data_IF_788876776047
#
_entry.id   IF_788876776047
#
_cell.length_a   1.000
_cell.length_b   1.000
_cell.length_c   1.000
_cell.angle_alpha   90.00
_cell.angle_beta   90.00
_cell.angle_gamma   90.00
#
_symmetry.space_group_name_H-M   'P 1'
#
loop_
_entity.id
_entity.type
_entity.pdbx_description
1 polymer ?
#
# COMPACT_ATOMS: atom_id res chain seq x y z
N UNK A 1 10.60 -8.05 -28.26
CA UNK A 1 11.64 -7.53 -27.38
C UNK A 1 10.99 -6.38 -26.96
N UNK A 2 10.39 -5.23 -27.40
CA UNK A 2 10.00 -4.43 -27.02
C UNK A 2 8.77 -4.45 -25.59
N UNK A 3 8.20 -5.11 -25.61
CA UNK A 3 7.10 -5.70 -24.80
C UNK A 3 7.53 -5.67 -23.11
N UNK A 4 8.76 -6.16 -23.43
CA UNK A 4 9.40 -6.70 -21.82
C UNK A 4 9.20 -5.61 -20.72
N UNK A 5 9.36 -4.21 -21.18
CA UNK A 5 9.61 -3.47 -19.91
C UNK A 5 7.83 -3.28 -19.46
N UNK A 6 7.02 -3.75 -20.53
CA UNK A 6 5.99 -3.78 -19.47
C UNK A 6 5.83 -4.83 -18.79
N UNK A 7 5.87 -5.69 -19.55
CA UNK A 7 5.47 -6.70 -18.81
C UNK A 7 5.91 -7.24 -17.09
N UNK A 8 7.81 -6.58 -17.54
CA UNK A 8 7.98 -6.59 -15.97
C UNK A 8 7.49 -5.52 -15.13
N UNK A 9 6.68 -4.53 -15.33
CA UNK A 9 5.97 -3.65 -14.18
C UNK A 9 4.98 -4.50 -13.87
N UNK A 10 4.43 -5.36 -14.60
CA UNK A 10 2.74 -6.02 -13.92
C UNK A 10 3.65 -7.13 -13.18
N UNK A 11 4.93 -8.09 -13.78
CA UNK A 11 5.02 -9.17 -12.78
C UNK A 11 5.65 -8.56 -11.28
N UNK A 12 6.45 -7.01 -11.21
CA UNK A 12 6.47 -6.64 -9.88
C UNK A 12 5.03 -6.28 -8.71
N UNK A 13 4.33 -6.20 -9.49
CA UNK A 13 3.33 -6.20 -8.42
C UNK A 13 2.63 -7.52 -7.83
N UNK A 14 2.90 -7.66 -6.58
CA UNK A 14 2.59 -8.73 -5.84
C UNK A 14 1.19 -9.24 -5.21
N UNK A 15 0.76 -7.48 -4.29
CA UNK A 15 -0.57 -7.67 -3.76
C UNK A 15 -0.66 -6.37 -3.46
N UNK A 16 -2.60 -5.88 -3.33
CA UNK A 16 -2.69 -4.16 -3.36
C UNK A 16 -3.36 -4.66 -1.92
N UNK A 17 -3.11 -3.43 -0.83
CA UNK A 17 -4.28 -3.49 0.10
C UNK A 17 -5.00 -2.15 -0.11
N UNK A 18 -6.06 -2.21 0.47
CA UNK A 18 -6.66 -1.21 0.72
C UNK A 18 -6.55 -0.35 1.97
N UNK A 19 -6.03 1.04 1.64
CA UNK A 19 -6.21 1.67 3.68
C UNK A 19 -7.40 2.29 2.94
N UNK A 20 -7.71 2.72 4.67
CA UNK A 20 -9.23 4.18 4.90
C UNK A 20 -8.76 4.42 6.14
N UNK A 21 -9.40 5.50 5.99
CA UNK A 21 -8.77 6.60 6.95
C UNK A 21 -9.16 7.48 7.42
N UNK A 22 -8.72 9.01 7.88
CA UNK A 22 -8.98 10.36 7.98
C UNK A 22 -7.88 10.88 7.47
N UNK A 23 -8.03 11.88 6.43
CA UNK A 23 -6.81 12.52 5.84
C UNK A 23 -6.73 13.78 6.24
N UNK A 24 -5.33 14.74 6.72
CA UNK A 24 -5.61 15.71 7.12
C UNK A 24 -6.28 17.32 6.71
N UNK A 25 -7.39 16.55 6.12
CA UNK A 25 -8.47 17.73 5.96
C UNK A 25 -9.72 17.26 6.60
N UNK A 26 -9.69 16.04 7.55
CA UNK A 26 -10.27 15.49 8.40
C UNK A 26 -11.55 15.12 7.43
N UNK A 27 -11.14 14.42 6.10
CA UNK A 27 -11.90 13.88 5.67
C UNK A 27 -11.89 12.41 5.42
N UNK A 28 -13.08 11.54 5.32
CA UNK A 28 -12.77 10.06 5.22
C UNK A 28 -12.00 10.29 3.98
N UNK A 29 -11.33 8.71 3.36
CA UNK A 29 -10.57 8.60 2.45
C UNK A 29 -10.25 6.60 1.95
N UNK A 30 -10.10 6.79 0.93
CA UNK A 30 -9.89 5.28 0.55
C UNK A 30 -9.05 5.16 -0.41
N UNK A 31 -8.05 4.47 -0.38
CA UNK A 31 -6.91 4.40 -1.09
C UNK A 31 -6.21 3.01 -1.34
N UNK A 32 -5.96 2.67 -2.63
CA UNK A 32 -4.82 1.32 -2.75
C UNK A 32 -3.60 1.83 -2.22
N UNK A 33 -2.82 0.65 -1.87
CA UNK A 33 -1.66 0.16 -1.34
C UNK A 33 -1.30 -0.90 -2.28
N UNK A 34 -0.10 -0.25 -3.05
CA UNK A 34 0.23 -1.29 -3.76
C UNK A 34 1.90 -1.70 -3.36
N UNK A 35 1.60 -2.72 -3.40
CA UNK A 35 3.30 -3.72 -3.40
C UNK A 35 3.77 -4.49 -3.69
N UNK A 36 4.77 -4.29 -4.62
CA UNK A 36 5.83 -4.53 -5.44
C UNK A 36 6.62 -5.62 -4.72
N UNK A 37 6.77 -6.07 -5.81
CA UNK A 37 8.72 -7.45 -5.37
C UNK A 37 9.74 -6.46 -6.02
N UNK A 38 10.39 -6.33 -5.01
CA UNK A 38 12.19 -5.61 -5.11
C UNK A 38 13.01 -6.36 -5.36
N UNK A 39 14.61 -6.92 -6.02
CA UNK A 39 15.31 -7.00 -5.87
C UNK A 39 16.02 -8.30 -4.35
N UNK A 40 15.30 -7.14 -2.95
CA UNK A 40 16.04 -7.50 -1.83
C UNK A 40 14.60 -7.71 -1.11
N UNK A 41 13.09 -7.71 -1.88
CA UNK A 41 11.96 -8.03 -0.80
C UNK A 41 10.51 -7.08 -1.44
N UNK A 42 10.39 -6.57 -0.87
CA UNK A 42 8.81 -6.07 -1.23
C UNK A 42 8.95 -4.40 -0.86
N UNK A 43 7.95 -3.36 -1.75
CA UNK A 43 8.39 -1.97 -1.35
C UNK A 43 6.83 -1.70 -1.64
N UNK A 44 5.90 -0.48 -0.84
CA UNK A 44 4.83 -0.66 -1.15
C UNK A 44 4.67 1.18 -2.05
N UNK A 45 3.53 1.56 -2.35
CA UNK A 45 3.95 2.61 -2.62
C UNK A 45 1.93 3.45 -2.12
N UNK A 46 1.43 4.63 -2.36
CA UNK A 46 0.30 5.07 -2.37
C UNK A 46 0.39 6.54 -3.25
N UNK A 47 -0.59 6.70 -3.81
CA UNK A 47 -1.13 8.04 -4.44
C UNK A 47 -2.30 8.84 -3.85
N UNK A 48 -1.99 9.65 -2.99
CA UNK A 48 -3.19 10.42 -2.42
C UNK A 48 -3.53 11.90 -3.28
N UNK A 49 -4.37 12.05 -3.77
CA UNK A 49 -4.23 13.62 -4.92
C UNK A 49 -2.88 13.57 -5.36
N UNK A 50 -2.36 14.95 -4.56
CA UNK A 50 -0.88 15.46 -5.54
C UNK A 50 0.07 14.48 -4.91
N UNK A 51 0.26 13.87 -3.91
CA UNK A 51 0.79 13.26 -2.86
C UNK A 51 1.25 11.60 -3.28
N UNK A 52 2.51 11.61 -3.20
CA UNK A 52 3.26 10.34 -4.10
C UNK A 52 4.09 9.54 -2.73
N UNK A 53 4.08 8.99 -2.21
CA UNK A 53 4.65 8.02 -1.53
C UNK A 53 5.05 7.06 -1.72
N UNK A 54 6.35 6.58 -2.05
CA UNK A 54 7.09 5.05 -2.08
C UNK A 54 7.56 5.26 -1.39
N UNK A 55 7.59 4.12 -0.62
CA UNK A 55 8.65 2.91 0.47
C UNK A 55 9.41 2.30 0.16
N UNK A 56 10.53 2.21 1.04
CA UNK A 56 12.13 1.65 0.76
C UNK A 56 11.56 -0.24 0.86
N UNK A 57 12.54 -1.13 0.13
CA UNK A 57 12.36 -2.64 0.42
C UNK A 57 12.16 -2.82 1.59
N UNK A 58 11.54 -4.14 2.22
CA UNK A 58 11.23 -4.48 2.98
C UNK A 58 11.50 -6.16 3.03
N UNK A 59 11.98 -7.26 4.08
CA UNK A 59 11.73 -8.49 4.24
C UNK A 59 10.44 -9.11 3.78
N UNK A 60 9.41 -8.67 4.50
CA UNK A 60 8.52 -8.72 4.51
C UNK A 60 6.94 -7.76 3.49
N UNK A 61 6.09 -8.24 2.92
CA UNK A 61 5.03 -6.98 2.54
C UNK A 61 3.91 -6.46 3.74
N UNK A 62 3.80 -7.13 5.16
CA UNK A 62 3.81 -6.43 6.09
C UNK A 62 4.37 -5.20 6.42
N UNK A 63 5.72 -5.61 6.44
CA UNK A 63 6.75 -4.41 7.05
C UNK A 63 6.68 -3.23 5.98
N UNK A 64 6.49 -3.18 4.62
CA UNK A 64 6.26 -2.83 3.62
C UNK A 64 4.85 -1.78 3.67
N UNK A 65 3.97 -2.65 3.90
CA UNK A 65 2.64 -1.55 4.22
C UNK A 65 3.28 -0.89 5.26
N UNK A 66 3.92 -1.37 6.47
CA UNK A 66 3.60 -0.71 7.94
C UNK A 66 4.54 0.45 7.33
N UNK A 67 5.50 0.54 6.65
CA UNK A 67 6.29 1.82 6.31
C UNK A 67 5.66 2.77 5.52
N UNK A 68 4.21 3.11 4.48
CA UNK A 68 3.52 3.48 3.98
C UNK A 68 2.87 4.18 4.87
N UNK A 69 1.70 3.33 6.21
CA UNK A 69 1.48 4.02 7.25
C UNK A 69 1.88 4.70 7.98
N UNK A 70 3.08 4.61 8.37
CA UNK A 70 3.82 5.76 9.19
C UNK A 70 4.28 6.90 8.36
N UNK A 71 4.30 6.68 6.84
CA UNK A 71 4.69 7.79 6.32
C UNK A 71 3.56 8.71 5.97
N UNK A 72 2.35 7.79 6.15
CA UNK A 72 0.92 8.80 6.12
C UNK A 72 0.42 9.21 7.28
N UNK A 73 0.98 8.62 8.24
CA UNK A 73 0.42 9.41 10.12
C UNK A 73 1.78 10.75 9.72
N UNK A 74 2.79 10.40 9.54
CA UNK A 74 3.28 11.82 9.60
C UNK A 74 3.04 13.04 8.68
N UNK A 75 2.02 12.64 7.61
CA UNK A 75 1.83 14.11 6.84
C UNK A 75 0.26 14.30 7.57
N UNK A 76 -0.37 13.67 8.29
CA UNK A 76 -1.77 14.25 9.17
C UNK A 76 -2.56 12.83 9.07
N UNK A 77 -2.31 12.08 8.50
CA UNK A 77 -3.48 10.66 7.97
C UNK A 77 -3.60 10.41 9.36
N UNK A 78 -4.78 10.16 9.69
CA UNK A 78 -5.42 9.71 11.11
C UNK A 78 -6.37 8.06 10.75
N UNK A 79 -6.50 7.36 11.99
CA UNK A 79 -7.28 6.58 11.73
C UNK A 79 -7.56 5.18 11.19
N UNK A 80 -6.32 4.91 10.48
CA UNK A 80 -6.42 4.29 9.20
C UNK A 80 -6.29 2.95 9.77
N UNK A 81 -6.83 1.81 8.76
CA UNK A 81 -6.77 0.51 8.84
C UNK A 81 -6.53 -0.04 7.24
N UNK A 82 -5.81 -1.14 7.03
CA UNK A 82 -5.91 -1.79 5.83
C UNK A 82 -6.12 -3.43 5.45
N UNK A 83 -6.45 -3.61 4.56
CA UNK A 83 -6.36 -5.29 4.52
C UNK A 83 -6.45 -5.43 3.14
N UNK A 84 -5.80 -6.27 2.89
CA UNK A 84 -5.37 -7.27 1.19
C UNK A 84 -6.30 -7.31 0.35
N UNK A 85 -6.58 -6.98 -0.77
CA UNK A 85 -8.01 -7.29 -1.84
C UNK A 85 -7.45 -7.80 -2.78
N UNK A 86 -5.98 -8.28 -3.10
CA UNK A 86 -5.51 -8.42 -4.38
C UNK A 86 -4.34 -9.13 -4.03
N UNK A 87 -4.19 -10.34 -4.65
CA UNK A 87 -2.93 -11.04 -4.45
C UNK A 87 -2.74 -11.85 -5.80
N UNK A 88 -1.49 -11.94 -6.03
CA UNK A 88 -0.88 -12.51 -6.99
C UNK A 88 -1.53 -11.87 -8.46
N UNK A 89 -2.71 -12.53 -8.73
CA UNK A 89 -3.08 -12.15 -10.25
C UNK A 89 -4.84 -11.96 -10.65
N UNK A 90 -5.35 -11.61 -9.15
CA UNK A 90 -6.97 -11.42 -9.33
C UNK A 90 -7.00 -10.89 -7.47
N UNK A 91 -8.09 -10.23 -7.82
CA UNK A 91 -8.88 -9.55 -6.59
C UNK A 91 -9.22 -11.14 -6.07
N UNK A 92 -9.59 -10.69 -4.65
CA UNK A 92 -10.06 -11.55 -3.55
C UNK A 92 -11.92 -11.69 -3.32
N UNK A 93 -12.18 -12.82 -3.72
CA UNK A 93 -13.40 -13.23 -3.62
C UNK A 93 -14.17 -12.77 -2.36
N UNK A 94 -13.08 -12.51 -1.21
CA UNK A 94 -13.47 -12.28 0.46
C UNK A 94 -12.26 -11.83 0.79
N UNK A 95 -12.52 -10.77 1.19
CA UNK A 95 -11.67 -9.64 1.45
C UNK A 95 -10.94 -10.30 3.11
N UNK A 96 -9.41 -10.00 3.35
CA UNK A 96 -9.17 -10.10 4.48
C UNK A 96 -9.86 -9.25 5.58
N UNK A 97 -9.56 -9.37 6.81
CA UNK A 97 -9.52 -8.83 8.02
C UNK A 97 -8.94 -7.54 7.76
N UNK A 98 -9.34 -6.31 8.60
CA UNK A 98 -9.07 -5.17 8.92
C UNK A 98 -7.73 -5.59 9.96
N UNK A 99 -6.92 -4.66 9.57
CA UNK A 99 -5.79 -4.70 10.22
C UNK A 99 -5.31 -2.62 10.95
N UNK A 100 -5.92 -2.63 11.83
CA UNK A 100 -5.73 -1.49 12.48
C UNK A 100 -4.65 -0.87 13.06
N UNK A 101 -4.00 0.74 13.34
CA UNK A 101 -3.30 1.36 13.20
C UNK A 101 -3.37 2.01 14.05
N UNK A 102 -2.60 2.07 15.47
CA UNK A 102 -2.89 3.43 16.28
C UNK A 102 -2.02 4.12 15.72
N UNK A 103 -2.97 5.78 15.82
CA UNK A 103 -2.27 7.07 16.01
C UNK A 103 -1.51 7.36 16.15
N UNK A 104 -0.63 7.84 16.30
CA UNK A 104 0.89 8.43 17.48
C UNK A 104 0.57 9.11 18.76
N UNK A 105 0.88 9.44 19.63
CA UNK A 105 0.50 9.49 20.50
C UNK A 105 0.89 11.24 20.50
#
# INVERSE_FOLDING_TARGET
MSSLPLLFKKEGLVEKHQVEGVDPSDRYFNRAVLVNRTPSGYAAKVMYEALTIDGHSHPTIAAAVQEIIEAMQGFGFSRMRTRANFKGTKYLAEKETWVDYQDPA
#
